data_IF_874817074650
#
_entry.id   IF_874817074650
#
_cell.length_a   1.000
_cell.length_b   1.000
_cell.length_c   1.000
_cell.angle_alpha   90.00
_cell.angle_beta   90.00
_cell.angle_gamma   90.00
#
_symmetry.space_group_name_H-M   'P 1'
#
loop_
_entity.id
_entity.type
_entity.pdbx_description
1 polymer ?
#
# COMPACT_ATOMS: atom_id res chain seq x y z
N UNK A 1 -13.91 -6.00 -14.99
CA UNK A 1 -14.72 -6.48 -15.46
C UNK A 1 -15.78 -5.53 -14.44
N UNK A 2 -15.92 -6.09 -12.88
CA UNK A 2 -16.91 -6.00 -12.13
C UNK A 2 -16.23 -3.98 -11.60
N UNK A 3 -15.04 -4.27 -11.13
CA UNK A 3 -14.06 -3.38 -10.63
C UNK A 3 -14.22 -1.82 -11.79
N UNK A 4 -14.08 -2.20 -13.13
CA UNK A 4 -13.76 -1.34 -13.82
C UNK A 4 -15.20 -0.60 -13.95
N UNK A 5 -16.27 -1.23 -13.95
CA UNK A 5 -17.60 -0.50 -14.03
C UNK A 5 -18.02 0.05 -12.97
N UNK A 6 -17.22 -0.17 -11.54
CA UNK A 6 -17.54 0.52 -10.59
C UNK A 6 -16.81 2.19 -10.75
N UNK A 7 -15.71 1.87 -11.12
CA UNK A 7 -14.47 2.73 -11.09
C UNK A 7 -15.12 3.27 -12.24
N UNK A 8 -15.96 3.86 -12.99
CA UNK A 8 -16.29 4.29 -14.31
C UNK A 8 -17.52 4.99 -13.41
N UNK A 9 -18.28 4.46 -13.06
CA UNK A 9 -19.63 4.85 -12.21
C UNK A 9 -19.46 5.78 -11.16
N UNK A 10 -18.24 5.42 -10.33
CA UNK A 10 -17.69 6.52 -8.82
C UNK A 10 -17.12 7.69 -9.97
N UNK A 11 -16.27 7.66 -11.09
CA UNK A 11 -15.78 8.71 -11.33
C UNK A 11 -16.41 9.60 -12.05
N UNK A 12 -17.43 8.94 -12.57
CA UNK A 12 -18.96 10.21 -13.20
C UNK A 12 -19.46 10.92 -11.57
N UNK A 13 -19.50 10.30 -10.50
CA UNK A 13 -19.72 11.23 -9.56
C UNK A 13 -19.29 12.13 -8.94
N UNK A 14 -17.84 11.51 -8.32
CA UNK A 14 -16.46 12.31 -7.73
C UNK A 14 -14.97 12.70 -8.66
N UNK A 15 -14.99 12.03 -9.32
CA UNK A 15 -13.56 12.10 -10.41
C UNK A 15 -13.47 13.32 -11.29
N UNK A 16 -14.10 14.12 -11.45
CA UNK A 16 -13.88 15.59 -11.68
C UNK A 16 -13.42 16.32 -10.26
N UNK A 17 -12.33 17.24 -11.22
CA UNK A 17 -11.97 18.33 -9.92
C UNK A 17 -10.45 17.69 -9.22
N UNK A 18 -10.29 18.86 -8.67
CA UNK A 18 -8.90 18.59 -7.86
C UNK A 18 -8.91 17.31 -6.85
N UNK A 19 -7.72 16.07 -7.50
CA UNK A 19 -8.28 15.02 -6.41
C UNK A 19 -7.14 14.43 -5.53
N UNK A 20 -6.57 13.41 -4.50
CA UNK A 20 -5.49 12.99 -4.21
C UNK A 20 -6.33 11.52 -4.35
N UNK A 21 -4.81 10.39 -5.04
CA UNK A 21 -5.03 9.27 -4.31
C UNK A 21 -4.45 9.29 -3.19
N UNK A 22 -4.95 8.25 -2.08
CA UNK A 22 -4.58 7.19 -0.91
C UNK A 22 -3.70 6.03 -1.02
N UNK A 23 -2.87 5.44 -0.76
CA UNK A 23 -2.74 4.35 -0.50
C UNK A 23 -2.20 4.19 0.90
N UNK A 24 -2.94 2.36 1.19
CA UNK A 24 -2.57 1.68 2.60
C UNK A 24 -3.09 0.88 2.47
N UNK A 25 -2.08 -0.09 4.05
CA UNK A 25 -2.85 -1.46 3.69
C UNK A 25 -3.54 -1.39 5.36
N UNK A 26 -3.99 -2.66 5.21
CA UNK A 26 -4.81 -3.16 6.43
C UNK A 26 -5.39 -4.33 6.96
N UNK A 27 -4.93 -5.14 7.58
CA UNK A 27 -5.18 -6.75 7.82
C UNK A 27 -6.51 -6.67 8.87
N UNK A 28 -6.71 -7.79 8.57
CA UNK A 28 -7.95 -8.48 9.11
C UNK A 28 -7.47 -9.81 9.68
N UNK A 29 -8.04 -9.73 11.19
CA UNK A 29 -7.83 -11.35 11.87
C UNK A 29 -8.50 -11.93 11.36
N UNK A 30 -8.23 -13.40 11.28
CA UNK A 30 -8.69 -14.58 11.23
C UNK A 30 -8.54 -15.61 12.43
N UNK A 31 -9.30 -16.13 12.62
CA UNK A 31 -9.38 -17.58 13.51
C UNK A 31 -8.90 -19.22 12.62
N UNK A 32 -9.32 -19.55 11.09
CA UNK A 32 -8.98 -20.46 10.79
C UNK A 32 -7.68 -20.31 9.82
N UNK A 33 -7.05 -21.58 8.72
CA UNK A 33 -5.62 -21.08 8.18
C UNK A 33 -6.23 -21.42 6.67
N UNK A 34 -7.44 -21.31 6.42
CA UNK A 34 -7.86 -21.80 5.12
C UNK A 34 -8.63 -20.51 4.11
N UNK A 35 -8.63 -19.45 4.42
CA UNK A 35 -8.40 -18.19 3.96
C UNK A 35 -7.24 -18.06 2.91
N UNK A 36 -7.44 -17.32 1.61
CA UNK A 36 -6.32 -16.97 0.99
C UNK A 36 -5.65 -15.91 1.54
N UNK A 37 -4.26 -16.29 1.17
CA UNK A 37 -2.84 -15.31 2.21
C UNK A 37 -3.23 -14.94 3.54
N UNK A 38 -3.90 -16.17 4.29
CA UNK A 38 -3.90 -16.38 5.64
C UNK A 38 -2.41 -16.30 6.24
N UNK A 39 -2.12 -15.96 6.93
CA UNK A 39 -0.65 -16.12 7.71
C UNK A 39 -0.69 -15.73 9.03
N UNK A 40 0.14 -16.01 10.04
CA UNK A 40 0.96 -15.39 11.40
C UNK A 40 1.74 -14.15 10.68
N UNK A 41 1.38 -13.15 11.24
CA UNK A 41 2.32 -12.17 10.04
C UNK A 41 1.56 -10.91 10.76
N UNK A 42 2.58 -9.36 11.08
CA UNK A 42 2.46 -8.22 11.56
C UNK A 42 0.87 -7.83 11.62
N UNK A 43 -0.08 -7.61 12.57
CA UNK A 43 -1.13 -7.17 12.30
C UNK A 43 -1.32 -5.65 12.39
N UNK A 44 -1.78 -4.55 11.56
CA UNK A 44 -1.16 -3.17 11.92
C UNK A 44 -2.39 -3.06 12.73
N UNK A 45 -3.43 -3.45 13.01
CA UNK A 45 -5.18 -2.79 13.45
C UNK A 45 -4.48 -3.15 15.36
N UNK A 46 -3.78 -4.64 15.27
CA UNK A 46 -3.42 -4.94 16.83
C UNK A 46 -2.04 -4.54 17.30
N UNK A 47 -1.74 -3.90 16.36
CA UNK A 47 -0.48 -3.43 17.17
C UNK A 47 0.98 -5.27 17.01
N UNK A 48 0.17 -6.14 16.98
CA UNK A 48 1.36 -7.76 17.04
C UNK A 48 0.96 -8.41 16.16
N UNK A 49 2.26 -9.61 16.28
CA UNK A 49 1.91 -10.72 15.20
C UNK A 49 0.54 -11.32 15.75
N UNK A 50 0.04 -11.85 14.71
CA UNK A 50 -1.30 -12.31 14.70
C UNK A 50 -1.27 -13.14 13.51
N UNK A 51 -2.70 -14.43 13.59
CA UNK A 51 -3.09 -14.67 12.48
C UNK A 51 -4.03 -13.93 11.20
N UNK A 52 -3.86 -13.41 10.58
CA UNK A 52 -4.59 -12.35 9.58
C UNK A 52 -4.20 -12.72 7.89
N UNK A 53 -5.14 -12.25 7.55
CA UNK A 53 -5.21 -11.66 5.57
C UNK A 53 -4.67 -10.07 6.08
N UNK A 54 -3.79 -9.01 5.06
CA UNK A 54 -3.56 -8.22 4.61
C UNK A 54 -4.19 -7.97 3.03
N UNK A 55 -4.84 -6.46 3.13
CA UNK A 55 -5.06 -5.85 1.74
C UNK A 55 -4.75 -4.75 1.56
N UNK A 56 -4.03 -4.43 0.62
CA UNK A 56 -3.74 -3.10 0.00
C UNK A 56 -5.04 -2.62 -0.80
N UNK A 57 -5.31 -1.14 -0.02
CA UNK A 57 -6.43 -0.71 -0.71
C UNK A 57 -6.08 1.35 -1.08
N UNK A 58 -6.61 1.84 -2.12
CA UNK A 58 -6.69 2.51 -3.30
C UNK A 58 -7.77 3.26 -2.90
N UNK A 59 -7.90 4.67 -2.26
CA UNK A 59 -8.48 5.62 -2.07
C UNK A 59 -8.94 6.59 -2.45
N UNK A 60 -9.28 7.61 -3.36
CA UNK A 60 -9.57 8.52 -4.33
C UNK A 60 -10.32 9.78 -3.63
N UNK A 61 -9.92 10.80 -2.98
CA UNK A 61 -10.93 11.72 -2.40
C UNK A 61 -10.75 13.30 -3.08
N UNK A 62 -11.83 13.81 -3.42
CA UNK A 62 -11.65 14.92 -4.37
C UNK A 62 -13.03 15.81 -3.86
N UNK A 63 -13.27 17.04 -4.33
CA UNK A 63 -14.22 18.18 -3.88
C UNK A 63 -16.06 17.45 -3.72
N UNK A 64 -15.75 16.81 -4.68
CA UNK A 64 -17.23 16.10 -4.40
C UNK A 64 -17.23 14.43 -4.02
N UNK A 65 -16.21 14.25 -3.35
CA UNK A 65 -16.47 13.26 -2.30
C UNK A 65 -15.35 11.98 -1.81
N UNK A 66 -15.36 11.46 -1.94
CA UNK A 66 -14.53 10.15 -1.66
C UNK A 66 -14.88 8.67 -2.23
N UNK A 67 -13.91 7.93 -2.29
CA UNK A 67 -14.11 6.33 -2.43
C UNK A 67 -13.20 5.19 -2.45
N UNK A 68 -13.49 3.84 -2.01
CA UNK A 68 -12.53 3.65 -2.34
C UNK A 68 -12.50 3.08 -4.05
N UNK A 69 -11.05 2.97 -4.87
CA UNK A 69 -11.16 2.96 -5.78
C UNK A 69 -10.46 1.44 -6.77
N UNK A 70 -9.50 1.02 -6.01
CA UNK A 70 -8.69 -0.36 -6.19
C UNK A 70 -8.18 -1.22 -4.58
N UNK A 71 -8.54 -1.88 -5.09
CA UNK A 71 -7.88 -2.90 -3.47
C UNK A 71 -7.21 -4.05 -4.13
N UNK A 72 -6.67 -4.79 -3.45
CA UNK A 72 -5.89 -6.14 -4.13
C UNK A 72 -5.70 -6.81 -2.95
N UNK A 73 -5.57 -8.09 -2.45
CA UNK A 73 -5.36 -9.43 -1.46
C UNK A 73 -4.04 -9.61 -1.56
N UNK A 74 -2.85 -8.88 -0.60
CA UNK A 74 -1.41 -9.37 -0.23
C UNK A 74 -1.85 -10.95 -0.07
N UNK A 75 -0.95 -11.20 -1.06
CA UNK A 75 -0.99 -13.28 -1.07
C UNK A 75 1.25 -13.64 -0.24
N UNK A 76 1.01 -13.71 0.99
CA UNK A 76 2.17 -14.36 1.78
C UNK A 76 3.40 -14.52 0.29
N UNK A 77 4.50 -14.79 0.63
CA UNK A 77 5.48 -15.77 -0.46
C UNK A 77 5.48 -16.91 -0.15
N UNK A 78 5.67 -16.75 0.93
CA UNK A 78 4.96 -18.61 1.56
C UNK A 78 4.22 -19.42 0.93
N UNK A 79 3.13 -18.68 0.44
CA UNK A 79 2.26 -19.29 -0.29
C UNK A 79 2.19 -20.03 -1.70
N UNK A 80 3.17 -19.13 -2.00
CA UNK A 80 4.46 -19.71 -3.58
C UNK A 80 4.84 -21.08 -3.37
N UNK A 81 5.08 -21.77 -2.19
CA UNK A 81 5.89 -22.79 -2.29
C UNK A 81 5.53 -23.93 -2.64
N UNK A 82 5.91 -24.76 -2.99
CA UNK A 82 4.82 -26.24 -2.88
C UNK A 82 4.33 -26.88 -1.66
N UNK A 83 4.50 -26.37 -0.62
CA UNK A 83 4.05 -27.07 0.38
C UNK A 83 2.41 -26.47 1.04
N UNK A 84 2.20 -25.08 -0.44
CA UNK A 84 1.03 -24.01 -0.11
C UNK A 84 0.44 -24.60 -1.52
N UNK A 85 0.68 -25.61 -2.16
CA UNK A 85 0.16 -25.92 -3.44
C UNK A 85 -1.73 -25.98 -4.00
N UNK A 86 -1.86 -26.93 -2.39
CA UNK A 86 -2.78 -27.94 -2.61
C UNK A 86 -4.35 -26.59 -1.69
N UNK A 87 -3.51 -25.77 -0.58
CA UNK A 87 -4.45 -24.64 -0.02
C UNK A 87 -4.59 -23.60 -1.17
N UNK A 88 -3.71 -23.46 -1.99
CA UNK A 88 -3.80 -22.47 -3.21
C UNK A 88 -4.88 -22.62 -4.17
N UNK A 89 -4.84 -23.87 -4.61
CA UNK A 89 -6.16 -24.59 -5.36
C UNK A 89 -7.64 -24.10 -4.60
N UNK A 90 -7.63 -24.80 -2.85
CA UNK A 90 -8.82 -24.48 -2.18
C UNK A 90 -9.27 -23.59 -1.87
N UNK A 91 -8.18 -22.61 -2.31
CA UNK A 91 -8.86 -21.08 -2.08
C UNK A 91 -8.69 -20.08 -3.53
N UNK A 92 -8.63 -20.80 -4.43
CA UNK A 92 -9.13 -20.37 -5.85
C UNK A 92 -8.22 -19.29 -6.49
N UNK A 93 -6.53 -19.40 -5.63
CA UNK A 93 -5.58 -18.88 -6.21
C UNK A 93 -4.99 -18.77 -7.58
N UNK A 94 -5.68 -17.64 -8.67
CA UNK A 94 -5.14 -18.13 -10.10
C UNK A 94 -3.89 -18.19 -10.32
N UNK A 95 -3.56 -19.55 -11.06
CA UNK A 95 -1.87 -19.86 -11.33
C UNK A 95 -0.82 -19.09 -11.75
N UNK A 96 -1.91 -18.43 -12.59
CA UNK A 96 -0.61 -16.75 -12.67
C UNK A 96 -0.18 -15.91 -11.98
N UNK A 97 -0.98 -15.89 -10.95
CA UNK A 97 -0.45 -15.23 -9.72
C UNK A 97 0.52 -15.52 -9.26
N UNK A 98 1.24 -14.43 -9.42
CA UNK A 98 2.98 -14.42 -8.75
C UNK A 98 3.10 -13.45 -7.38
N UNK A 99 4.24 -13.98 -6.72
CA UNK A 99 4.37 -12.94 -5.50
C UNK A 99 4.56 -11.90 -5.95
N UNK A 100 3.90 -10.96 -5.02
CA UNK A 100 4.36 -9.35 -5.24
C UNK A 100 4.38 -8.92 -3.12
N UNK A 101 4.94 -7.56 -3.50
CA UNK A 101 5.03 -7.20 -2.09
C UNK A 101 4.11 -6.00 -1.86
N UNK A 102 3.69 -5.34 -0.79
CA UNK A 102 2.77 -4.88 -0.44
C UNK A 102 2.69 -3.03 -1.23
N UNK A 103 4.14 -2.94 -1.29
CA UNK A 103 4.39 -1.62 -2.41
C UNK A 103 4.43 -1.83 -3.68
N UNK A 104 4.89 -3.19 -4.16
CA UNK A 104 4.69 -3.48 -5.55
C UNK A 104 2.98 -3.07 -6.16
N UNK A 105 2.13 -3.94 -5.07
CA UNK A 105 0.83 -3.92 -5.21
C UNK A 105 0.61 -2.53 -5.02
N UNK A 106 0.85 -1.63 -4.21
CA UNK A 106 0.23 -0.47 -4.59
C UNK A 106 0.78 0.68 -5.66
N UNK A 107 2.12 0.38 -5.68
CA UNK A 107 2.42 0.66 -7.18
C UNK A 107 1.87 0.44 -8.13
N UNK A 108 1.67 -0.61 -8.62
CA UNK A 108 0.74 -0.86 -9.74
C UNK A 108 -0.82 -0.65 -10.11
N UNK A 109 -0.88 -0.41 -8.57
CA UNK A 109 -2.70 0.01 -8.57
C UNK A 109 -2.95 0.95 -8.85
N UNK A 110 -1.66 2.28 -8.04
CA UNK A 110 -1.50 3.62 -8.75
C UNK A 110 -1.15 4.20 -9.82
N UNK A 111 -0.41 3.29 -10.55
CA UNK A 111 0.17 3.10 -11.80
C UNK A 111 -1.58 3.40 -13.18
N UNK A 112 -1.91 1.71 -12.75
CA UNK A 112 -3.32 1.81 -13.23
C UNK A 112 -4.77 2.81 -13.30
N UNK A 113 -4.69 2.92 -12.31
CA UNK A 113 -5.92 4.12 -11.90
C UNK A 113 -5.28 5.42 -12.12
N UNK A 114 -4.19 6.18 -12.69
CA UNK A 114 -3.68 7.09 -12.88
C UNK A 114 -4.02 7.41 -14.05
N UNK A 115 -3.19 6.35 -15.00
CA UNK A 115 -3.26 5.77 -16.51
C UNK A 115 -4.48 6.14 -16.72
N UNK A 116 -5.38 5.04 -16.32
CA UNK A 116 -7.19 5.29 -16.79
C UNK A 116 -7.48 6.85 -16.90
N UNK A 117 -7.45 7.40 -16.48
CA UNK A 117 -7.46 8.87 -16.94
C UNK A 117 -9.30 9.05 -16.10
N UNK A 118 -9.58 7.74 -15.69
CA UNK A 118 -10.76 7.98 -14.82
C UNK A 118 -11.25 9.01 -13.78
N UNK A 119 -10.19 9.47 -13.20
CA UNK A 119 -10.02 10.01 -11.86
C UNK A 119 -9.07 11.28 -12.14
N UNK A 120 -9.44 12.48 -11.70
CA UNK A 120 -8.25 13.49 -12.21
C UNK A 120 -7.84 14.03 -10.38
N UNK A 121 -6.68 13.47 -11.08
CA UNK A 121 -5.93 13.27 -9.87
C UNK A 121 -4.46 14.13 -9.72
N UNK A 122 -4.31 15.29 -8.50
CA UNK A 122 -3.42 16.05 -8.44
C UNK A 122 -1.82 15.52 -7.30
N UNK A 123 -2.55 14.73 -6.53
CA UNK A 123 -1.67 14.22 -5.06
C UNK A 123 -1.98 12.69 -4.98
N UNK A 124 -0.95 12.17 -4.79
CA UNK A 124 -0.73 10.61 -4.18
C UNK A 124 0.09 10.75 -2.80
N UNK A 125 -0.57 10.23 -2.00
CA UNK A 125 -0.17 10.35 -0.12
C UNK A 125 -0.06 9.04 0.18
N UNK A 126 1.11 8.50 0.84
CA UNK A 126 0.99 7.26 1.45
C UNK A 126 1.42 7.60 2.82
N UNK A 127 1.22 6.46 3.45
CA UNK A 127 2.89 6.61 4.74
C UNK A 127 4.35 5.88 4.51
N UNK A 128 4.92 5.96 5.89
CA UNK A 128 6.29 5.91 5.97
C UNK A 128 6.14 4.13 5.69
N UNK A 129 5.32 3.47 5.47
CA UNK A 129 5.60 2.01 5.16
C UNK A 129 5.68 2.05 3.25
N UNK A 130 5.19 2.47 2.93
CA UNK A 130 5.60 3.08 1.24
C UNK A 130 6.42 4.18 1.37
N UNK A 131 6.60 5.16 1.72
CA UNK A 131 7.49 6.81 1.83
C UNK A 131 9.07 6.45 1.97
N UNK A 132 9.33 5.14 3.10
CA UNK A 132 10.96 4.85 3.05
C UNK A 132 11.16 3.83 2.21
N UNK A 133 10.54 3.13 0.60
CA UNK A 133 10.86 2.56 0.04
C UNK A 133 10.80 3.35 -1.71
N UNK A 134 12.39 3.75 -1.80
CA UNK A 134 12.91 4.43 -3.00
C UNK A 134 12.44 3.75 -4.17
N UNK A 135 12.38 2.25 -4.29
CA UNK A 135 11.86 2.15 -5.44
C UNK A 135 10.14 1.88 -5.80
N UNK A 136 9.73 2.27 -4.49
CA UNK A 136 7.89 2.19 -4.79
C UNK A 136 7.61 3.33 -5.31
N UNK A 137 8.59 4.68 -4.72
CA UNK A 137 8.67 5.90 -4.98
C UNK A 137 9.21 6.38 -6.55
N UNK A 138 10.04 5.78 -6.72
CA UNK A 138 10.98 5.50 -8.29
C UNK A 138 10.18 5.23 -9.43
N UNK A 139 9.20 4.04 -9.16
CA UNK A 139 8.56 3.76 -10.01
C UNK A 139 7.25 3.82 -9.98
N UNK A 140 6.68 5.28 -9.46
CA UNK A 140 5.45 6.08 -9.34
C UNK A 140 5.32 6.68 -11.34
N UNK A 141 4.76 5.91 -12.23
CA UNK A 141 4.11 6.95 -13.36
C UNK A 141 3.78 8.28 -12.86
N UNK A 142 3.90 9.53 -12.59
CA UNK A 142 2.95 10.44 -12.22
C UNK A 142 3.07 11.33 -13.66
N UNK A 143 1.97 11.70 -14.62
CA UNK A 143 1.98 12.84 -15.23
C UNK A 143 2.82 13.91 -14.84
N UNK A 144 2.85 14.44 -15.52
CA UNK A 144 3.15 16.02 -15.14
C UNK A 144 1.85 17.16 -14.63
N UNK A 145 2.23 17.55 -13.52
CA UNK A 145 1.25 18.27 -12.29
C UNK A 145 0.64 17.27 -11.71
N UNK A 146 1.32 16.25 -11.22
CA UNK A 146 1.08 15.49 -10.54
C UNK A 146 1.60 15.28 -9.03
N UNK A 147 1.72 15.45 -8.34
CA UNK A 147 2.88 15.23 -7.10
C UNK A 147 2.64 14.42 -6.09
N UNK A 148 3.83 13.73 -4.98
CA UNK A 148 3.02 13.05 -4.29
C UNK A 148 3.94 13.70 -2.79
N UNK A 149 3.09 13.16 -2.04
CA UNK A 149 3.70 13.74 -0.45
C UNK A 149 3.89 12.07 -0.17
N UNK A 150 4.71 11.77 0.98
CA UNK A 150 4.78 10.61 1.64
C UNK A 150 5.59 10.82 2.99
N UNK A 151 4.72 10.28 3.85
CA UNK A 151 5.41 10.51 5.29
C UNK A 151 6.71 9.43 5.27
N UNK A 152 8.02 10.08 6.00
CA UNK A 152 9.08 9.10 5.95
C UNK A 152 8.95 8.99 7.61
N UNK A 153 10.41 8.28 8.12
CA UNK A 153 10.69 8.03 9.45
C UNK A 153 11.68 8.66 9.17
N UNK A 154 12.19 9.60 10.80
CA UNK A 154 12.89 10.22 10.86
C UNK A 154 13.84 9.40 11.64
N UNK A 155 15.15 9.25 11.08
CA UNK A 155 16.07 8.83 11.57
C UNK A 155 16.45 9.56 12.53
N UNK A 156 16.68 9.07 14.17
CA UNK A 156 16.83 10.05 14.85
C UNK A 156 19.05 9.67 14.96
N UNK A 157 19.12 10.79 14.58
CA UNK A 157 20.49 11.39 14.79
C UNK A 157 20.73 11.25 16.07
N UNK A 158 21.56 9.89 16.86
CA UNK A 158 21.99 9.98 18.09
C UNK A 158 23.45 10.47 17.87
N UNK A 159 23.46 11.37 18.03
CA UNK A 159 25.16 12.34 17.77
C UNK A 159 25.75 11.97 18.80
N UNK A 160 26.61 11.59 18.97
CA UNK A 160 27.77 11.50 19.97
C UNK A 160 27.97 12.47 20.31
N UNK A 161 27.63 12.99 21.30
CA UNK A 161 27.99 14.09 21.84
C UNK A 161 29.16 13.73 23.41
N UNK A 162 30.62 13.45 22.25
CA UNK A 162 31.85 13.58 22.54
C UNK A 162 31.75 14.64 23.51
N UNK A 163 32.28 14.41 24.89
CA UNK A 163 32.84 15.21 26.09
C UNK A 163 33.47 15.88 25.11
N UNK A 164 33.65 17.71 25.34
CA UNK A 164 34.16 18.40 25.36
C UNK A 164 34.90 18.72 27.08
N UNK A 165 35.42 18.27 26.97
CA UNK A 165 36.36 18.37 28.64
C UNK A 165 37.13 19.92 28.43
N UNK A 166 36.64 21.07 28.79
CA UNK A 166 37.21 22.45 28.80
C UNK A 166 37.74 22.60 29.71
N UNK A 167 39.48 22.13 29.46
CA UNK A 167 40.61 22.29 30.58
C UNK A 167 40.70 24.21 30.48
N UNK A 168 40.20 24.88 31.16
CA UNK A 168 40.93 26.07 31.61
C UNK A 168 42.15 26.04 32.42
N UNK A 169 43.20 26.82 32.00
CA UNK A 169 43.88 27.17 32.68
C UNK A 169 44.31 28.82 32.63
N UNK A 170 44.30 28.84 34.26
CA UNK A 170 44.66 30.27 34.44
C UNK A 170 44.61 31.56 33.50
#
# INVERSE_FOLDING_TARGET
>A
PLLDTYQELLSRQIGAGCGMLSVDDTSFVKKGKHSAGVKRQYCGCLGKTENCQSGVFLAYAGDKGYGLVAYELYIPKEWFSGDYSKLREECHIPEEKTFATKNQIAQHMLNQVIKSGRFQVQWVGCDAAYGNDHGFLDGLELPEGVWYFAATRMESSDGNRGNRESSQEM
#
